data_IF_190296150525
#
_entry.id   IF_190296150525
#
_cell.length_a   1.000
_cell.length_b   1.000
_cell.length_c   1.000
_cell.angle_alpha   90.00
_cell.angle_beta   90.00
_cell.angle_gamma   90.00
#
_symmetry.space_group_name_H-M   'P 1'
#
loop_
_entity.id
_entity.type
_entity.pdbx_description
1 polymer ?
#
# COMPACT_ATOMS: atom_id res chain seq x y z
N UNK A 1 -26.73 21.34 12.74
CA UNK A 1 -25.33 21.92 13.96
C UNK A 1 -24.71 22.69 13.23
N UNK A 2 -24.19 24.22 13.10
CA UNK A 2 -23.33 24.82 12.25
C UNK A 2 -22.03 25.26 13.15
N UNK A 3 -20.85 25.42 12.64
CA UNK A 3 -19.70 26.04 13.14
C UNK A 3 -18.23 26.32 12.41
N UNK A 4 -17.93 27.12 12.53
CA UNK A 4 -16.45 27.87 11.83
C UNK A 4 -15.47 27.57 12.53
N UNK A 5 -14.83 26.93 12.05
CA UNK A 5 -13.50 26.05 12.55
C UNK A 5 -12.27 26.71 11.90
N UNK A 6 -11.28 27.45 11.89
CA UNK A 6 -10.08 27.43 11.51
C UNK A 6 -10.44 28.45 9.60
N UNK A 7 -11.56 28.78 10.26
CA UNK A 7 -12.39 29.71 8.73
C UNK A 7 -13.32 28.89 8.06
N UNK A 8 -13.58 27.76 8.17
CA UNK A 8 -13.93 26.73 7.34
C UNK A 8 -15.52 26.37 8.07
N UNK A 9 -16.67 26.09 7.29
CA UNK A 9 -17.66 26.30 7.98
C UNK A 9 -17.84 24.68 7.58
N UNK A 10 -18.10 23.66 9.38
CA UNK A 10 -19.12 22.77 8.92
C UNK A 10 -20.81 22.96 9.42
N UNK A 11 -21.51 22.42 8.89
CA UNK A 11 -22.68 22.43 8.83
C UNK A 11 -23.32 20.87 8.84
N UNK A 12 -24.03 20.37 9.44
CA UNK A 12 -24.45 19.38 9.59
C UNK A 12 -25.56 19.21 8.40
N UNK A 13 -26.31 20.23 8.20
CA UNK A 13 -27.66 20.37 7.29
C UNK A 13 -27.64 20.30 6.01
N UNK A 14 -26.54 20.60 5.55
CA UNK A 14 -25.98 20.94 3.83
C UNK A 14 -24.78 19.88 3.62
N UNK A 15 -24.39 19.01 4.57
CA UNK A 15 -23.43 18.32 4.45
C UNK A 15 -23.91 17.09 4.14
N UNK A 16 -23.14 16.51 3.08
CA UNK A 16 -23.59 14.81 3.07
C UNK A 16 -23.41 14.05 4.36
N UNK A 17 -24.59 13.12 4.92
CA UNK A 17 -24.22 12.16 5.91
C UNK A 17 -23.29 11.07 5.34
N UNK A 18 -22.35 10.50 5.37
CA UNK A 18 -21.29 9.20 5.34
C UNK A 18 -22.08 8.37 5.80
N UNK A 19 -22.10 8.48 7.42
CA UNK A 19 -22.91 7.25 8.30
C UNK A 19 -22.87 7.99 9.51
N UNK A 20 -23.79 6.72 10.55
CA UNK A 20 -23.71 7.26 11.69
C UNK A 20 -23.87 5.80 12.26
N UNK A 21 -23.25 6.07 13.64
CA UNK A 21 -23.00 5.11 14.59
C UNK A 21 -23.30 5.28 15.83
N UNK A 22 -23.88 4.04 16.80
CA UNK A 22 -23.93 4.62 18.36
C UNK A 22 -23.40 2.97 18.83
N UNK A 23 -23.33 3.73 20.27
CA UNK A 23 -22.51 2.38 21.59
C UNK A 23 -23.74 1.54 21.35
N UNK A 24 -25.47 1.61 21.23
CA UNK A 24 -26.05 0.07 20.93
C UNK A 24 -26.55 0.88 22.66
N UNK A 25 -26.54 1.83 23.73
CA UNK A 25 -26.80 1.92 24.57
C UNK A 25 -28.75 2.74 24.49
N UNK A 26 -29.36 2.58 25.12
CA UNK A 26 -30.81 3.62 25.36
C UNK A 26 -30.26 5.23 24.78
N UNK A 27 -31.32 6.09 24.61
CA UNK A 27 -30.84 7.29 24.46
C UNK A 27 -30.92 8.02 26.01
N UNK A 28 -31.25 7.48 27.09
CA UNK A 28 -31.58 7.80 27.92
C UNK A 28 -30.68 7.30 28.88
N UNK A 29 -29.46 6.54 28.54
CA UNK A 29 -28.13 6.12 29.36
C UNK A 29 -27.71 7.42 29.38
N UNK A 30 -26.67 7.08 30.68
CA UNK A 30 -25.42 8.77 30.67
C UNK A 30 -24.65 7.95 29.97
N UNK A 31 -24.39 7.03 29.61
CA UNK A 31 -23.05 6.50 28.51
C UNK A 31 -23.57 6.53 27.36
N UNK A 32 -24.52 6.94 26.84
CA UNK A 32 -25.00 6.62 25.71
C UNK A 32 -24.01 7.98 24.44
N UNK A 33 -23.63 7.47 23.58
CA UNK A 33 -23.54 8.18 22.66
C UNK A 33 -23.64 7.63 20.90
N UNK A 34 -23.45 8.86 20.09
CA UNK A 34 -23.60 8.56 18.72
C UNK A 34 -22.62 9.39 18.18
N UNK A 35 -22.37 8.93 17.10
CA UNK A 35 -21.51 9.39 16.43
C UNK A 35 -21.67 9.48 15.04
N UNK A 36 -21.61 10.94 14.01
CA UNK A 36 -21.80 10.95 12.72
C UNK A 36 -20.64 11.34 12.09
N UNK A 37 -20.56 11.04 10.85
CA UNK A 37 -19.56 11.90 9.89
C UNK A 37 -20.22 12.04 8.76
N UNK A 38 -19.52 13.37 8.24
CA UNK A 38 -20.32 14.32 7.57
C UNK A 38 -19.09 14.75 6.40
N UNK A 39 -19.53 14.85 5.14
CA UNK A 39 -18.73 15.32 4.03
C UNK A 39 -19.46 16.63 3.36
N UNK A 40 -18.60 17.89 3.31
CA UNK A 40 -18.73 18.81 2.86
C UNK A 40 -19.05 18.90 1.41
N UNK A 41 -19.63 19.69 0.86
CA UNK A 41 -19.93 20.13 -0.66
C UNK A 41 -18.04 20.12 -0.88
N UNK A 42 -17.27 21.37 -0.35
CA UNK A 42 -16.33 20.98 -0.95
C UNK A 42 -14.82 19.91 -0.82
N UNK A 43 -15.68 18.65 -0.06
CA UNK A 43 -14.99 17.34 0.17
C UNK A 43 -14.02 17.08 1.23
N UNK A 44 -14.20 18.14 2.25
CA UNK A 44 -13.81 18.17 3.50
C UNK A 44 -14.72 17.31 4.71
N UNK A 45 -14.14 16.58 6.11
CA UNK A 45 -15.31 14.97 6.44
C UNK A 45 -14.83 16.13 7.45
N UNK A 46 -15.56 15.67 8.42
CA UNK A 46 -16.03 16.32 9.96
C UNK A 46 -16.59 15.29 11.00
N UNK A 47 -16.25 15.27 11.93
CA UNK A 47 -17.07 14.04 13.01
C UNK A 47 -18.13 15.10 13.63
N UNK A 48 -19.71 14.95 13.69
CA UNK A 48 -20.27 15.42 14.74
C UNK A 48 -20.63 14.31 16.22
N UNK A 49 -20.21 14.59 16.93
CA UNK A 49 -20.16 13.61 18.20
C UNK A 49 -21.62 14.17 19.10
N UNK A 50 -22.23 13.48 19.82
CA UNK A 50 -23.48 13.55 21.25
C UNK A 50 -23.27 12.20 21.41
N UNK A 51 -23.19 12.78 22.96
CA UNK A 51 -23.48 11.72 23.96
C UNK A 51 -23.81 12.50 25.41
N UNK A 52 -24.48 11.18 26.17
CA UNK A 52 -25.01 11.28 27.55
C UNK A 52 -23.80 12.18 28.59
N UNK A 53 -23.93 12.11 29.55
CA UNK A 53 -23.30 12.85 30.45
C UNK A 53 -21.92 12.15 31.17
N UNK A 54 -21.64 10.73 30.80
CA UNK A 54 -20.80 10.08 31.18
C UNK A 54 -20.47 9.38 29.94
N UNK A 55 -20.92 10.06 28.74
CA UNK A 55 -19.74 9.57 27.17
C UNK A 55 -18.53 10.41 27.32
N UNK A 56 -17.81 9.74 25.86
CA UNK A 56 -16.45 10.50 25.51
C UNK A 56 -16.97 12.16 24.87
N UNK A 57 -17.88 12.19 24.97
CA UNK A 57 -18.68 13.72 24.50
C UNK A 57 -19.01 14.15 25.33
N UNK A 58 -18.98 13.76 26.70
CA UNK A 58 -19.71 14.28 28.25
C UNK A 58 -19.24 15.92 28.00
N UNK A 59 -19.76 17.15 28.55
CA UNK A 59 -19.44 18.29 28.63
C UNK A 59 -19.83 18.64 29.98
N UNK A 60 -18.89 19.73 30.52
CA UNK A 60 -19.42 20.56 31.63
C UNK A 60 -20.14 21.73 31.41
N UNK A 61 -21.16 22.04 31.84
CA UNK A 61 -22.08 23.68 31.85
C UNK A 61 -22.55 24.12 33.26
N UNK A 62 -21.49 24.94 33.29
CA UNK A 62 -21.88 26.15 35.03
C UNK A 62 -22.14 24.58 35.99
N UNK A 63 -20.85 23.73 35.94
CA UNK A 63 -20.14 22.79 37.05
C UNK A 63 -21.08 21.63 36.66
N UNK A 64 -22.57 21.64 36.39
CA UNK A 64 -23.35 20.30 36.74
C UNK A 64 -22.32 19.88 34.73
N UNK A 65 -22.11 18.18 35.26
CA UNK A 65 -21.96 17.14 34.30
C UNK A 65 -22.97 17.32 33.08
N UNK A 66 -23.03 17.49 31.78
CA UNK A 66 -24.32 17.60 30.72
C UNK A 66 -23.63 16.70 29.80
N UNK A 67 -24.67 16.13 28.69
CA UNK A 67 -24.44 16.17 27.23
C UNK A 67 -23.58 16.55 26.70
N UNK A 68 -22.57 16.57 25.97
CA UNK A 68 -21.97 17.62 25.15
C UNK A 68 -22.10 17.13 23.61
N UNK A 69 -22.25 17.85 22.70
CA UNK A 69 -22.04 17.88 21.20
C UNK A 69 -20.76 18.90 20.60
N UNK A 70 -20.17 18.30 19.69
CA UNK A 70 -19.11 18.49 19.10
C UNK A 70 -18.87 18.49 17.89
N UNK A 71 -18.35 19.09 16.67
CA UNK A 71 -17.93 19.04 15.64
C UNK A 71 -16.42 19.26 15.88
N UNK A 72 -15.78 17.69 15.23
CA UNK A 72 -14.30 17.78 14.84
C UNK A 72 -14.13 17.50 13.72
N UNK A 73 -13.20 18.37 12.66
CA UNK A 73 -12.53 18.73 11.12
C UNK A 73 -11.92 17.36 11.53
N UNK A 74 -12.23 16.69 9.79
CA UNK A 74 -11.37 15.11 9.91
C UNK A 74 -10.35 15.20 8.70
N UNK A 75 -9.24 14.43 8.31
CA UNK A 75 -8.82 14.10 7.26
C UNK A 75 -9.83 12.97 6.71
N UNK A 76 -9.60 12.67 5.15
CA UNK A 76 -10.22 11.59 4.42
C UNK A 76 -9.76 10.40 5.10
N UNK A 77 -8.01 10.24 5.38
CA UNK A 77 -8.00 8.81 5.89
C UNK A 77 -8.86 8.49 7.41
N UNK A 78 -8.44 9.86 7.86
CA UNK A 78 -9.56 9.47 9.40
C UNK A 78 -11.14 9.40 9.15
N UNK A 79 -11.64 9.35 8.23
CA UNK A 79 -13.16 9.33 7.48
C UNK A 79 -13.23 7.72 7.47
N UNK A 80 -12.40 7.35 6.39
CA UNK A 80 -12.28 5.90 5.95
C UNK A 80 -12.05 5.10 7.24
N UNK A 81 -11.09 5.28 8.04
CA UNK A 81 -10.74 4.64 9.19
C UNK A 81 -11.77 4.62 9.91
N UNK A 82 -12.78 5.19 10.48
CA UNK A 82 -13.92 5.55 11.40
C UNK A 82 -14.80 4.98 10.38
N UNK A 83 -14.82 4.85 9.06
CA UNK A 83 -16.26 4.31 8.25
C UNK A 83 -15.77 2.52 8.25
N UNK A 84 -14.32 2.05 8.41
CA UNK A 84 -14.28 0.47 8.29
C UNK A 84 -14.42 0.41 9.69
N UNK A 85 -14.27 1.46 10.84
CA UNK A 85 -14.64 0.45 12.29
C UNK A 85 -15.57 0.59 12.33
N UNK A 86 -16.95 1.55 12.14
CA UNK A 86 -18.21 1.74 12.39
C UNK A 86 -19.30 1.20 11.39
N UNK A 87 -19.41 1.09 10.55
CA UNK A 87 -20.14 0.91 8.72
C UNK A 87 -19.94 -0.17 8.88
N UNK A 88 -21.04 -0.88 7.96
CA UNK A 88 -21.20 -2.00 7.05
C UNK A 88 -20.15 -1.31 6.02
N UNK A 89 -19.91 -3.07 5.02
CA UNK A 89 -19.47 -3.25 3.87
C UNK A 89 -20.35 -1.94 3.21
N UNK A 90 -21.56 -2.12 2.78
CA UNK A 90 -22.13 -1.42 1.89
C UNK A 90 -22.18 -0.05 1.76
N UNK A 91 -22.70 0.45 3.58
CA UNK A 91 -21.82 2.04 3.36
C UNK A 91 -20.55 2.42 3.50
N UNK A 92 -19.98 2.02 3.80
CA UNK A 92 -18.55 2.01 3.35
C UNK A 92 -18.07 2.50 1.92
N UNK A 93 -18.75 1.33 0.95
CA UNK A 93 -18.16 1.04 -0.31
C UNK A 93 -19.15 2.45 -0.95
N UNK A 94 -20.58 2.84 -0.63
CA UNK A 94 -21.18 3.57 -1.40
C UNK A 94 -20.34 5.15 -1.16
N UNK A 95 -19.49 5.65 -0.05
CA UNK A 95 -18.52 6.62 0.16
C UNK A 95 -17.75 6.43 -0.77
N UNK A 96 -17.19 5.23 -0.16
CA UNK A 96 -15.28 5.20 -0.44
C UNK A 96 -15.11 4.53 -1.36
N UNK A 97 -15.95 3.82 -2.60
CA UNK A 97 -15.79 3.28 -3.45
C UNK A 97 -15.87 1.45 -2.80
N UNK A 98 -15.72 0.79 -3.74
CA UNK A 98 -15.25 -0.91 -3.59
C UNK A 98 -13.94 -0.91 -2.63
N UNK A 99 -13.87 -1.44 -1.72
CA UNK A 99 -12.34 -1.25 -1.09
C UNK A 99 -11.59 -2.09 -1.70
N UNK A 100 -10.65 -1.32 -2.19
CA UNK A 100 -9.56 -1.96 -3.13
C UNK A 100 -8.78 -3.00 -2.26
N UNK A 101 -9.43 -4.30 -3.18
CA UNK A 101 -8.75 -5.48 -2.40
C UNK A 101 -7.13 -5.38 -2.38
N UNK A 102 -6.60 -6.09 -1.29
CA UNK A 102 -5.45 -6.17 -1.51
C UNK A 102 -4.74 -6.82 -2.92
N UNK A 103 -4.06 -6.28 -3.47
CA UNK A 103 -3.24 -6.79 -4.77
C UNK A 103 -2.87 -7.87 -4.57
N UNK A 104 -3.45 -8.84 -4.71
CA UNK A 104 -2.76 -10.43 -4.46
C UNK A 104 -2.24 -10.79 -5.71
N UNK A 105 -0.60 -10.92 -6.05
CA UNK A 105 -0.24 -11.04 -6.54
C UNK A 105 -0.17 -13.28 -6.73
N UNK A 106 -1.56 -13.22 -7.39
CA UNK A 106 -1.83 -14.92 -7.47
C UNK A 106 -0.62 -15.53 -7.74
N UNK A 107 0.29 -16.52 -7.60
CA UNK A 107 0.54 -17.81 -8.03
C UNK A 107 -0.57 -18.72 -7.65
N UNK A 108 -1.41 -19.47 -7.92
CA UNK A 108 -2.48 -19.93 -8.33
C UNK A 108 -1.93 -21.60 -7.20
N UNK A 109 -1.41 -21.08 -5.96
CA UNK A 109 -1.13 -22.05 -4.99
C UNK A 109 -1.45 -21.46 -3.53
N UNK A 110 -2.55 -20.96 -3.42
CA UNK A 110 -3.64 -21.23 -2.00
C UNK A 110 -2.67 -20.50 -0.78
N UNK A 111 -1.81 -19.78 -1.19
CA UNK A 111 -0.90 -19.05 0.08
C UNK A 111 -0.69 -17.24 0.15
N UNK A 112 -1.59 -16.86 0.97
CA UNK A 112 -1.88 -15.32 1.25
C UNK A 112 -0.59 -14.74 1.77
N UNK A 113 0.52 -14.44 0.73
CA UNK A 113 1.55 -13.68 1.32
C UNK A 113 1.22 -12.46 1.32
N UNK A 114 1.46 -12.03 2.73
CA UNK A 114 0.60 -10.73 2.96
C UNK A 114 1.52 -9.57 2.07
N UNK A 115 1.18 -8.39 1.49
CA UNK A 115 1.21 -8.02 0.36
C UNK A 115 2.70 -6.71 0.82
N UNK A 116 3.67 -6.99 0.82
CA UNK A 116 4.40 -6.30 1.32
C UNK A 116 4.43 -4.38 0.90
N UNK A 117 4.42 -3.73 2.12
CA UNK A 117 4.31 -2.09 1.95
C UNK A 117 2.64 -1.83 1.99
N UNK A 118 1.90 -2.69 1.89
CA UNK A 118 0.44 -2.40 1.94
C UNK A 118 -0.22 -1.03 2.19
N UNK A 119 0.65 -0.47 3.42
CA UNK A 119 0.18 0.76 4.18
C UNK A 119 1.04 1.54 4.00
N UNK A 120 2.29 1.23 3.57
CA UNK A 120 3.58 2.30 3.88
C UNK A 120 3.29 3.25 2.37
N UNK A 121 3.69 4.74 2.79
CA UNK A 121 4.07 5.51 2.05
C UNK A 121 5.36 5.02 1.12
N UNK A 122 5.52 5.50 -0.05
CA UNK A 122 6.59 5.90 -0.93
C UNK A 122 7.97 6.05 -0.30
N UNK A 123 8.10 6.89 0.71
CA UNK A 123 9.28 7.33 1.70
C UNK A 123 9.91 6.58 2.39
N UNK A 124 8.76 5.52 3.42
CA UNK A 124 8.78 4.55 4.05
C UNK A 124 9.33 3.40 2.74
N UNK A 125 8.55 3.04 1.97
CA UNK A 125 9.20 1.94 1.46
C UNK A 125 10.87 1.77 0.91
N UNK A 126 11.39 3.27 0.76
CA UNK A 126 12.44 3.55 0.18
C UNK A 126 13.48 3.48 1.50
N UNK A 127 12.69 3.84 2.71
CA UNK A 127 14.04 3.82 4.11
C UNK A 127 13.85 2.12 4.09
N UNK A 128 12.60 1.11 3.93
CA UNK A 128 12.33 0.06 4.43
C UNK A 128 13.68 -1.04 3.43
N UNK A 129 13.65 -0.05 2.25
CA UNK A 129 14.54 -0.94 1.19
C UNK A 129 16.29 -0.62 1.62
N UNK A 130 16.40 0.71 2.02
CA UNK A 130 17.95 1.02 2.23
C UNK A 130 18.29 0.19 3.39
N UNK A 131 17.50 0.23 4.55
CA UNK A 131 17.93 -0.49 6.06
C UNK A 131 18.26 -2.12 5.13
N UNK A 132 17.76 -2.78 3.68
CA UNK A 132 17.95 -4.18 3.28
C UNK A 132 19.05 -3.71 2.55
N UNK A 133 19.48 -2.43 2.51
CA UNK A 133 21.11 -2.47 1.53
C UNK A 133 20.68 -1.98 0.20
N UNK A 134 19.36 -1.37 -0.26
CA UNK A 134 18.76 -1.39 -1.45
C UNK A 134 18.63 0.36 -1.49
N UNK A 135 19.22 0.93 -2.29
CA UNK A 135 19.72 2.09 -2.69
C UNK A 135 18.04 2.63 -3.51
N UNK A 136 18.10 3.64 -3.63
CA UNK A 136 16.90 3.73 -4.31
C UNK A 136 17.07 4.77 -4.96
N UNK A 137 16.42 5.77 -6.33
CA UNK A 137 17.16 6.51 -7.47
C UNK A 137 15.63 6.69 -7.87
N UNK A 138 14.91 7.97 -8.24
CA UNK A 138 14.33 8.30 -8.99
C UNK A 138 14.04 9.43 -10.16
N UNK A 139 13.39 9.64 -11.19
CA UNK A 139 13.44 10.21 -12.05
C UNK A 139 11.90 10.61 -12.41
N UNK A 140 11.45 12.09 -12.65
CA UNK A 140 10.19 12.65 -14.05
C UNK A 140 11.08 12.94 -14.82
N UNK A 141 10.48 12.37 -15.84
CA UNK A 141 10.86 13.14 -17.30
C UNK A 141 9.94 13.38 -18.27
N UNK A 142 10.15 14.11 -19.26
CA UNK A 142 9.25 14.09 -20.61
C UNK A 142 9.68 13.38 -21.46
N UNK A 143 11.39 13.09 -21.75
CA UNK A 143 12.12 12.73 -22.87
C UNK A 143 11.73 10.73 -22.51
N UNK A 144 11.49 10.46 -23.63
CA UNK A 144 11.01 9.06 -24.36
C UNK A 144 9.77 8.84 -24.00
N UNK A 145 8.91 9.61 -23.73
CA UNK A 145 7.43 9.64 -23.14
C UNK A 145 6.75 10.28 -24.06
N UNK A 146 6.90 10.86 -25.29
CA UNK A 146 6.26 10.93 -26.24
C UNK A 146 5.56 12.85 -25.56
N UNK A 147 4.40 13.01 -25.84
CA UNK A 147 3.68 13.78 -24.82
C UNK A 147 3.19 14.28 -23.62
N UNK A 148 3.89 13.26 -22.62
CA UNK A 148 3.74 12.60 -21.29
C UNK A 148 4.89 12.82 -20.89
N UNK A 149 4.69 12.86 -19.40
CA UNK A 149 5.64 13.07 -18.28
C UNK A 149 5.63 11.32 -18.04
N UNK A 150 6.85 10.69 -17.97
CA UNK A 150 7.56 9.80 -17.64
C UNK A 150 7.64 9.64 -16.00
N UNK A 151 7.17 9.30 -14.94
CA UNK A 151 7.98 8.55 -13.51
C UNK A 151 8.92 7.09 -14.04
N UNK A 152 9.97 7.04 -13.63
CA UNK A 152 10.66 6.10 -13.22
C UNK A 152 11.70 5.97 -11.61
N UNK A 153 11.70 4.35 -11.50
CA UNK A 153 12.20 4.63 -10.00
C UNK A 153 12.71 2.73 -10.38
N UNK A 154 14.15 3.24 -9.55
CA UNK A 154 15.06 2.14 -9.34
C UNK A 154 15.81 2.12 -8.06
N UNK A 155 15.78 0.56 -7.69
CA UNK A 155 16.25 0.14 -6.52
C UNK A 155 17.72 -0.69 -6.93
N UNK A 156 18.70 -0.19 -6.31
CA UNK A 156 20.01 -0.79 -6.56
C UNK A 156 20.54 -1.37 -5.55
N UNK A 157 21.52 -2.30 -5.90
CA UNK A 157 22.58 -2.38 -4.88
C UNK A 157 24.12 -3.12 -5.60
N UNK A 158 24.99 -2.83 -4.87
CA UNK A 158 26.46 -3.08 -4.93
C UNK A 158 27.32 -4.09 -4.93
N UNK A 159 26.27 -5.02 -3.57
CA UNK A 159 26.13 -6.35 -3.45
C UNK A 159 25.18 -7.61 -3.57
N UNK A 160 26.02 -8.35 -4.03
CA UNK A 160 25.26 -9.50 -3.99
C UNK A 160 25.58 -10.93 -2.83
N UNK A 161 25.06 -11.19 -2.32
CA UNK A 161 25.08 -11.87 -1.14
C UNK A 161 26.61 -12.38 -0.42
N UNK A 162 26.99 -11.23 -0.43
CA UNK A 162 28.47 -11.17 0.00
C UNK A 162 29.48 -10.64 -0.86
N UNK A 163 28.66 -11.36 -1.95
CA UNK A 163 29.49 -10.96 -3.56
C UNK A 163 30.09 -9.21 -3.85
N UNK A 164 30.87 -8.62 -3.70
CA UNK A 164 30.70 -7.03 -4.07
C UNK A 164 31.22 -6.89 -5.79
N UNK A 165 30.26 -6.39 -6.41
CA UNK A 165 29.58 -6.28 -7.96
C UNK A 165 30.70 -5.22 -8.72
N UNK A 166 31.13 -5.32 -9.61
CA UNK A 166 31.70 -4.40 -10.70
C UNK A 166 30.52 -3.52 -11.32
N UNK A 167 29.37 -3.87 -11.43
CA UNK A 167 28.53 -2.80 -12.04
C UNK A 167 27.53 -2.81 -10.68
N UNK A 168 26.72 -2.23 -10.65
CA UNK A 168 25.12 -2.14 -9.43
C UNK A 168 23.76 -2.95 -9.80
N UNK A 169 23.47 -3.83 -9.38
CA UNK A 169 22.39 -4.70 -9.70
C UNK A 169 21.32 -3.33 -9.53
N UNK A 170 20.55 -3.41 -10.72
CA UNK A 170 19.28 -2.52 -10.76
C UNK A 170 17.40 -2.58 -11.04
N UNK A 171 17.19 -2.94 -10.16
CA UNK A 171 15.60 -2.68 -10.62
C UNK A 171 14.50 -1.65 -10.58
N UNK A 172 14.34 -1.42 -11.40
CA UNK A 172 13.62 -0.07 -12.14
C UNK A 172 11.69 -0.66 -12.79
N UNK A 173 10.96 0.01 -12.38
CA UNK A 173 9.83 0.59 -13.38
C UNK A 173 9.73 2.14 -13.16
N UNK A 174 8.80 1.74 -14.13
CA UNK A 174 8.36 3.34 -14.83
C UNK A 174 6.95 3.43 -15.10
N UNK A 175 6.21 4.08 -15.64
CA UNK A 175 5.02 4.54 -15.68
C UNK A 175 4.83 5.99 -15.96
N UNK A 176 4.03 6.26 -17.33
CA UNK A 176 3.38 7.34 -17.58
C UNK A 176 2.07 8.53 -16.50
N UNK A 177 1.41 7.39 -16.08
CA UNK A 177 0.21 7.37 -14.70
C UNK A 177 0.83 7.57 -13.36
N UNK A 178 1.15 9.09 -13.07
CA UNK A 178 1.49 9.60 -11.84
C UNK A 178 0.74 9.36 -11.32
N UNK A 179 -0.64 9.02 -11.16
CA UNK A 179 -1.98 8.71 -10.22
C UNK A 179 -1.25 7.68 -9.18
N UNK A 180 -0.87 6.75 -9.66
CA UNK A 180 0.19 5.41 -9.10
C UNK A 180 1.18 5.21 -8.51
N UNK A 181 1.35 6.38 -8.50
CA UNK A 181 3.44 5.94 -7.88
C UNK A 181 3.81 5.39 -7.12
N UNK A 182 3.02 5.55 -6.13
CA UNK A 182 3.08 4.60 -4.70
C UNK A 182 3.02 3.14 -4.81
N UNK A 183 2.39 2.69 -5.83
CA UNK A 183 2.09 1.38 -6.41
C UNK A 183 3.14 1.16 -7.13
N UNK A 184 3.74 1.74 -7.89
CA UNK A 184 4.78 1.11 -8.94
C UNK A 184 6.12 1.32 -7.86
N UNK A 185 6.34 2.12 -6.81
CA UNK A 185 7.92 2.24 -6.26
C UNK A 185 6.99 0.79 -5.01
N UNK A 186 6.16 0.46 -4.97
CA UNK A 186 5.70 -0.42 -4.19
C UNK A 186 6.14 -1.95 -4.41
N UNK A 187 5.65 -1.88 -6.19
CA UNK A 187 6.01 -3.17 -7.26
C UNK A 187 6.82 -3.43 -7.54
N UNK A 188 7.76 -2.19 -7.76
CA UNK A 188 9.27 -2.05 -7.85
C UNK A 188 10.33 -2.86 -7.10
N UNK A 189 10.16 -2.45 -5.80
CA UNK A 189 10.60 -2.67 -4.27
C UNK A 189 10.15 -4.27 -3.94
N UNK A 190 9.22 -5.07 -3.98
CA UNK A 190 8.98 -6.60 -4.11
C UNK A 190 9.63 -6.73 -5.51
N UNK A 191 9.63 -6.53 -6.29
CA UNK A 191 10.34 -7.40 -7.65
C UNK A 191 11.71 -7.13 -6.92
N UNK A 192 12.60 -5.77 -6.50
CA UNK A 192 13.70 -6.12 -5.77
C UNK A 192 13.99 -7.44 -4.75
N UNK A 193 12.96 -7.49 -4.02
CA UNK A 193 13.27 -8.44 -2.73
C UNK A 193 12.98 -9.70 -3.34
N UNK A 194 12.23 -9.97 -4.11
CA UNK A 194 11.54 -11.63 -4.84
C UNK A 194 12.64 -11.55 -5.53
N UNK A 195 13.74 -11.03 -6.51
CA UNK A 195 15.04 -11.13 -6.71
C UNK A 195 16.36 -11.43 -6.29
N UNK A 196 16.18 -10.74 -4.85
CA UNK A 196 17.15 -11.03 -3.98
C UNK A 196 16.88 -12.82 -3.13
N UNK A 197 15.75 -13.19 -2.99
CA UNK A 197 15.53 -14.20 -2.69
C UNK A 197 15.51 -15.63 -3.41
N UNK A 198 15.43 -14.84 -4.73
CA UNK A 198 15.48 -15.91 -6.04
C UNK A 198 16.74 -16.57 -6.30
N UNK A 199 17.68 -15.72 -6.06
CA UNK A 199 19.00 -15.96 -6.96
C UNK A 199 20.02 -16.25 -5.68
N UNK A 200 20.19 -16.53 -4.85
CA UNK A 200 21.32 -16.59 -3.65
C UNK A 200 22.42 -16.43 -4.17
N UNK A 201 22.79 -17.49 -5.47
CA UNK A 201 24.40 -17.62 -5.62
C UNK A 201 24.62 -16.48 -7.08
N UNK A 202 23.70 -16.15 -7.91
CA UNK A 202 23.59 -15.59 -9.34
C UNK A 202 23.60 -14.28 -9.13
N UNK A 203 23.89 -13.80 -9.96
CA UNK A 203 23.52 -12.08 -9.94
C UNK A 203 22.35 -11.84 -11.14
N UNK A 204 21.43 -11.50 -11.20
CA UNK A 204 20.65 -11.38 -11.41
C UNK A 204 20.07 -10.22 -12.39
N UNK A 205 19.60 -9.83 -13.78
CA UNK A 205 19.23 -8.56 -14.82
C UNK A 205 17.94 -9.07 -15.04
N UNK A 206 17.38 -7.41 -14.94
CA UNK A 206 15.78 -6.91 -15.22
C UNK A 206 16.21 -6.67 -16.79
N UNK A 207 15.45 -7.92 -17.12
CA UNK A 207 14.88 -7.61 -19.03
C UNK A 207 13.92 -6.78 -19.09
N UNK A 208 13.52 -6.03 -20.63
CA UNK A 208 12.80 -4.88 -21.07
C UNK A 208 11.48 -4.96 -20.63
N UNK A 209 10.97 -7.04 -20.15
CA UNK A 209 9.36 -7.00 -19.94
C UNK A 209 9.56 -7.08 -18.78
N UNK A 210 10.47 -6.37 -17.46
CA UNK A 210 10.24 -6.40 -16.37
C UNK A 210 10.65 -8.00 -15.25
N UNK A 211 10.94 -8.48 -16.25
CA UNK A 211 11.45 -10.02 -15.62
C UNK A 211 12.47 -9.99 -15.52
N UNK A 212 12.95 -10.65 -14.37
CA UNK A 212 14.18 -10.58 -13.22
C UNK A 212 14.34 -11.78 -13.76
N UNK A 213 15.83 -12.17 -14.71
CA UNK A 213 16.50 -13.26 -15.00
C UNK A 213 17.81 -13.48 -14.63
N UNK A 214 18.69 -14.52 -14.74
CA UNK A 214 20.07 -14.27 -14.46
C UNK A 214 20.78 -13.87 -15.54
N UNK A 215 22.00 -13.69 -15.41
CA UNK A 215 22.62 -12.41 -15.95
C UNK A 215 22.91 -13.04 -17.30
N UNK A 216 23.07 -14.91 -17.39
CA UNK A 216 23.19 -15.94 -18.55
C UNK A 216 22.20 -15.85 -18.95
N UNK A 217 21.03 -15.92 -18.73
CA UNK A 217 20.01 -15.85 -19.44
C UNK A 217 19.73 -14.60 -20.45
N UNK A 218 19.98 -13.38 -20.12
CA UNK A 218 19.85 -12.16 -20.53
C UNK A 218 20.40 -12.32 -21.77
N UNK A 219 22.04 -12.96 -22.19
CA UNK A 219 22.72 -13.08 -23.03
C UNK A 219 21.86 -13.97 -23.90
N UNK A 220 21.43 -14.95 -23.72
CA UNK A 220 21.47 -15.91 -24.87
C UNK A 220 19.50 -15.37 -25.58
N UNK A 221 19.42 -15.48 -26.71
CA UNK A 221 18.31 -15.32 -27.27
C UNK A 221 17.55 -16.90 -26.87
N UNK A 222 16.05 -16.67 -27.07
CA UNK A 222 15.02 -17.51 -26.04
C UNK A 222 15.12 -19.14 -26.97
N UNK A 223 15.56 -19.20 -27.95
CA UNK A 223 15.93 -20.26 -29.37
C UNK A 223 16.77 -20.81 -27.93
N UNK A 224 17.68 -20.69 -27.39
CA UNK A 224 18.95 -21.19 -27.15
C UNK A 224 19.04 -21.43 -25.62
N UNK A 225 17.84 -21.02 -24.83
CA UNK A 225 18.09 -20.95 -23.13
C UNK A 225 17.82 -22.79 -23.17
N UNK A 226 18.38 -23.44 -22.07
CA UNK A 226 18.79 -24.36 -21.60
C UNK A 226 17.40 -24.62 -20.88
N UNK A 227 16.06 -25.26 -21.50
CA UNK A 227 15.28 -25.50 -20.53
C UNK A 227 15.71 -26.63 -19.14
N UNK A 228 14.99 -25.84 -17.76
CA UNK A 228 15.43 -26.62 -16.74
C UNK A 228 15.43 -27.76 -16.19
N UNK A 229 14.44 -28.36 -17.22
CA UNK A 229 14.37 -29.66 -16.95
C UNK A 229 15.57 -31.36 -17.00
N UNK A 230 16.52 -30.92 -17.48
CA UNK A 230 17.12 -31.98 -17.91
C UNK A 230 18.51 -31.85 -17.27
N UNK A 231 18.83 -31.59 -16.01
CA UNK A 231 19.35 -32.12 -15.05
C UNK A 231 19.01 -33.19 -14.26
N UNK A 232 18.55 -34.41 -14.41
CA UNK A 232 17.88 -35.43 -13.36
C UNK A 232 18.02 -36.58 -14.94
N UNK A 233 18.78 -36.48 -15.21
CA UNK A 233 19.47 -38.21 -15.79
C UNK A 233 20.52 -38.07 -16.70
N UNK A 234 21.61 -37.95 -15.76
CA UNK A 234 22.95 -38.77 -16.33
C UNK A 234 23.82 -38.95 -15.30
N UNK A 235 24.12 -39.93 -14.86
CA UNK A 235 24.67 -40.52 -13.32
C UNK A 235 24.25 -41.47 -12.62
N UNK A 236 24.56 -42.84 -13.81
CA UNK A 236 25.52 -43.87 -13.84
C UNK A 236 25.44 -44.64 -14.80
N UNK A 237 26.61 -44.58 -15.20
CA UNK A 237 27.36 -45.63 -15.91
C UNK A 237 28.92 -46.09 -15.50
N UNK A 238 28.44 -46.75 -14.66
CA UNK A 238 30.12 -47.11 -13.33
C UNK A 238 29.97 -48.66 -14.45
N UNK A 239 31.66 -48.54 -14.85
CA UNK A 239 32.71 -49.63 -15.83
C UNK A 239 32.36 -50.79 -14.65
N UNK A 240 31.98 -51.57 -14.37
CA UNK A 240 32.49 -52.92 -14.20
C UNK A 240 33.52 -53.30 -15.15
N UNK A 241 34.83 -53.11 -14.79
CA UNK A 241 36.20 -53.98 -15.02
C UNK A 241 36.59 -55.26 -13.98
N UNK A 242 36.96 -56.36 -14.16
CA UNK A 242 36.98 -57.69 -13.49
C UNK A 242 36.16 -58.65 -13.47
N UNK A 243 36.02 -59.52 -13.94
CA UNK A 243 37.27 -60.33 -14.20
C UNK A 243 37.03 -61.25 -15.21
#
# INVERSE_FOLDING_TARGET
MRKIIYGIVYDTEISHSVGTWNNGRPINDACFYEERVYRNPDGEYFLFGQGGVLSCHGSYWHNMPNGGRGITPMTTDEAKTWAKERLDTSGYESEFGPQEKPRVHGDLRGELEPVPFLDMSSKQIRVSMAERGWMSEDQLTSIGWEDKIGYTIWFSRWDWHGVKLRNKVSIHGHSTELDHIRDLVAETAQRALKAWEAYPDEVPVQTFGNKVVPEEDFLQPPEFRKDAKDKTQSGSRARSLNE
#
